data_IF_813150705482
#
_entry.id   IF_813150705482
#
_cell.length_a   1.000
_cell.length_b   1.000
_cell.length_c   1.000
_cell.angle_alpha   90.00
_cell.angle_beta   90.00
_cell.angle_gamma   90.00
#
_symmetry.space_group_name_H-M   'P 1'
#
loop_
_entity.id
_entity.type
_entity.pdbx_description
1 polymer ?
#
# COMPACT_ATOMS: atom_id res chain seq x y z
N UNK A 1 12.44 -23.87 -26.58
CA UNK A 1 12.62 -22.53 -26.67
C UNK A 1 12.30 -21.67 -25.63
N UNK A 2 13.16 -21.57 -24.64
CA UNK A 2 13.44 -21.20 -23.45
C UNK A 2 12.25 -19.84 -23.49
N UNK A 3 11.61 -19.68 -23.27
CA UNK A 3 10.85 -18.67 -21.77
C UNK A 3 11.88 -17.58 -21.57
N UNK A 4 11.86 -16.22 -22.28
CA UNK A 4 12.22 -15.21 -21.47
C UNK A 4 12.87 -14.88 -20.03
N UNK A 5 13.69 -15.02 -19.25
CA UNK A 5 14.07 -15.06 -17.87
C UNK A 5 13.25 -13.29 -17.95
N UNK A 6 11.83 -13.40 -17.05
CA UNK A 6 11.66 -12.42 -16.84
C UNK A 6 12.26 -11.74 -15.42
N UNK A 7 13.09 -10.76 -15.97
CA UNK A 7 14.14 -9.88 -15.09
C UNK A 7 13.26 -9.39 -14.26
N UNK A 8 13.45 -9.34 -12.99
CA UNK A 8 12.88 -9.17 -11.83
C UNK A 8 12.98 -7.02 -12.18
N UNK A 9 11.85 -7.04 -12.80
CA UNK A 9 12.27 -5.40 -13.24
C UNK A 9 12.06 -4.77 -11.59
N UNK A 10 12.73 -4.11 -11.19
CA UNK A 10 12.55 -3.06 -9.65
C UNK A 10 11.64 -1.66 -10.35
N UNK A 11 10.48 -1.51 -9.35
CA UNK A 11 9.53 -0.75 -9.62
C UNK A 11 10.05 0.94 -8.74
N UNK A 12 9.98 -0.08 -7.41
CA UNK A 12 10.23 1.31 -6.31
C UNK A 12 11.99 0.67 -6.09
N UNK A 13 12.72 1.96 -6.24
CA UNK A 13 14.22 1.87 -5.35
C UNK A 13 14.17 2.59 -4.24
N UNK A 14 14.56 2.34 -3.14
CA UNK A 14 15.12 3.34 -2.42
C UNK A 14 16.47 3.21 -1.71
N UNK A 15 17.30 4.23 -1.64
CA UNK A 15 18.76 4.48 -0.98
C UNK A 15 18.83 5.47 0.00
N UNK A 16 19.55 4.57 0.92
CA UNK A 16 20.15 5.69 1.95
C UNK A 16 19.12 6.58 2.60
N UNK A 17 17.92 5.62 2.71
CA UNK A 17 16.21 6.98 3.26
C UNK A 17 16.82 7.42 4.81
N UNK A 18 16.44 8.31 5.56
CA UNK A 18 16.77 8.87 6.52
C UNK A 18 15.84 10.12 6.56
N UNK A 19 14.87 10.08 7.93
CA UNK A 19 13.47 10.37 7.97
C UNK A 19 13.74 11.11 9.89
N UNK A 20 12.97 12.20 9.97
CA UNK A 20 13.29 12.64 11.19
C UNK A 20 11.99 13.51 11.04
N UNK A 21 11.13 13.47 12.37
CA UNK A 21 9.95 14.18 12.97
C UNK A 21 10.94 14.98 14.12
N UNK A 22 11.28 16.29 13.46
CA UNK A 22 11.80 17.54 14.89
C UNK A 22 13.64 16.98 15.23
N UNK A 23 13.66 16.28 16.02
CA UNK A 23 14.92 15.87 16.78
C UNK A 23 14.73 14.46 16.54
N UNK A 24 13.69 13.26 16.45
CA UNK A 24 13.42 12.33 16.43
C UNK A 24 14.00 11.23 15.46
N UNK A 25 15.01 10.92 14.98
CA UNK A 25 15.29 10.41 13.80
C UNK A 25 14.43 8.81 13.53
N UNK A 26 13.84 8.94 12.96
CA UNK A 26 12.38 7.85 12.67
C UNK A 26 12.79 6.72 11.84
N UNK A 27 13.57 7.19 10.49
CA UNK A 27 14.34 5.90 9.93
C UNK A 27 15.73 5.92 9.25
N UNK A 28 16.29 5.16 9.42
CA UNK A 28 17.77 4.92 9.62
C UNK A 28 18.45 4.33 8.31
N UNK A 29 18.75 5.64 7.32
CA UNK A 29 19.89 4.43 6.43
C UNK A 29 18.97 3.54 5.59
N UNK A 30 17.42 3.46 5.51
CA UNK A 30 16.66 2.57 5.11
C UNK A 30 17.41 2.51 3.43
N UNK A 31 17.52 1.16 3.14
CA UNK A 31 17.71 0.34 1.42
C UNK A 31 17.21 -0.65 1.00
N UNK A 32 15.82 -0.48 0.31
CA UNK A 32 15.32 -1.96 -0.53
C UNK A 32 14.99 -1.80 -2.15
N UNK A 33 14.83 -2.91 -2.56
CA UNK A 33 14.45 -2.81 -3.69
C UNK A 33 12.95 -3.19 -3.59
N UNK A 34 11.84 -2.60 -4.32
CA UNK A 34 10.57 -3.43 -4.28
C UNK A 34 10.75 -3.76 -6.01
N UNK A 35 10.14 -5.11 -5.99
CA UNK A 35 9.75 -5.77 -7.44
C UNK A 35 8.58 -5.29 -7.99
N UNK A 36 8.51 -5.24 -9.17
CA UNK A 36 7.18 -4.93 -10.25
C UNK A 36 6.38 -6.11 -9.87
N UNK A 37 4.98 -5.27 -10.02
CA UNK A 37 3.51 -6.28 -9.97
C UNK A 37 3.96 -7.51 -8.63
N UNK A 38 3.70 -7.08 -7.56
CA UNK A 38 4.12 -8.25 -6.45
C UNK A 38 3.87 -7.34 -5.43
N UNK A 39 3.97 -8.55 -4.06
CA UNK A 39 3.20 -7.66 -3.12
C UNK A 39 4.71 -7.77 -2.10
N UNK A 40 5.21 -6.52 -1.00
CA UNK A 40 6.12 -6.45 -0.23
C UNK A 40 5.33 -6.03 1.26
N UNK A 41 5.40 -7.50 1.98
CA UNK A 41 5.17 -7.14 3.40
C UNK A 41 5.82 -6.73 3.98
N UNK A 42 5.52 -5.32 4.98
CA UNK A 42 6.40 -3.96 6.08
C UNK A 42 6.06 -5.12 7.02
N UNK A 43 7.00 -5.48 8.22
CA UNK A 43 6.27 -6.44 9.50
C UNK A 43 7.03 -5.75 10.27
N UNK A 44 7.15 -6.04 11.65
CA UNK A 44 7.67 -5.30 12.70
C UNK A 44 7.19 -4.85 14.16
N UNK A 45 7.72 -4.59 15.01
CA UNK A 45 6.86 -3.90 16.30
C UNK A 45 6.27 -2.72 16.21
N UNK A 46 4.85 -1.96 16.83
CA UNK A 46 4.93 -1.17 16.48
C UNK A 46 5.61 -0.07 16.43
N UNK A 47 5.32 1.10 16.09
CA UNK A 47 6.24 2.04 16.42
C UNK A 47 7.42 2.06 15.75
N UNK A 48 7.80 0.89 15.24
CA UNK A 48 9.31 1.01 14.53
C UNK A 48 9.66 1.66 13.12
N UNK A 49 9.00 2.62 12.48
CA UNK A 49 9.03 3.13 11.39
C UNK A 49 8.50 2.69 10.00
N UNK A 50 7.67 1.55 10.11
CA UNK A 50 6.85 0.96 8.47
C UNK A 50 5.56 1.62 8.00
N UNK A 51 5.13 2.37 8.60
CA UNK A 51 4.23 3.35 8.22
C UNK A 51 4.53 4.75 8.32
N UNK A 52 5.87 5.34 8.48
CA UNK A 52 6.49 5.81 8.05
C UNK A 52 7.43 6.18 7.13
N UNK A 53 8.16 4.68 6.44
CA UNK A 53 8.62 4.23 5.67
C UNK A 53 7.06 4.17 4.44
N UNK A 54 6.42 3.51 4.63
CA UNK A 54 4.97 3.60 3.54
C UNK A 54 5.03 4.96 2.92
N UNK A 55 4.52 5.66 3.74
CA UNK A 55 3.95 7.28 3.63
C UNK A 55 5.87 8.29 2.97
N UNK A 56 7.17 7.74 2.92
CA UNK A 56 7.74 7.96 2.28
C UNK A 56 7.52 7.95 0.52
N UNK A 57 6.94 7.05 -0.06
CA UNK A 57 6.66 6.29 -0.85
C UNK A 57 5.85 7.03 -1.82
N UNK A 58 5.20 8.27 -1.00
CA UNK A 58 4.38 8.91 -1.82
C UNK A 58 4.11 10.32 -1.40
N UNK A 59 5.16 11.24 -0.69
CA UNK A 59 5.36 11.69 -0.19
C UNK A 59 4.32 12.42 0.57
N UNK A 60 3.73 11.60 1.60
CA UNK A 60 2.45 12.12 2.34
C UNK A 60 2.94 12.79 4.08
N UNK A 61 4.52 12.29 3.90
CA UNK A 61 5.15 13.22 5.27
C UNK A 61 5.51 14.40 4.64
N UNK A 62 5.57 15.05 3.46
CA UNK A 62 5.46 16.45 3.35
C UNK A 62 4.30 17.15 4.02
N UNK A 63 3.24 16.66 4.43
CA UNK A 63 2.65 17.26 5.43
C UNK A 63 2.47 17.31 6.82
N UNK A 64 3.35 16.74 7.40
CA UNK A 64 3.81 16.74 9.04
C UNK A 64 5.07 17.32 9.02
N UNK A 65 4.78 18.52 9.93
CA UNK A 65 5.47 19.49 10.17
C UNK A 65 6.84 19.19 10.90
N UNK A 66 7.99 19.77 10.70
CA UNK A 66 9.29 19.73 10.83
C UNK A 66 9.90 18.15 10.17
N UNK A 67 8.99 17.31 9.19
CA UNK A 67 9.49 16.76 9.04
C UNK A 67 11.07 16.88 7.78
N UNK A 68 11.49 16.01 7.96
CA UNK A 68 12.65 16.14 7.45
C UNK A 68 13.37 15.01 6.69
N UNK A 69 13.73 14.59 5.31
CA UNK A 69 13.80 12.69 4.45
C UNK A 69 15.38 13.34 4.01
N UNK A 70 16.45 12.42 3.80
CA UNK A 70 17.59 12.49 3.13
C UNK A 70 17.42 10.72 2.55
N UNK A 71 18.16 10.91 1.64
CA UNK A 71 18.50 9.96 0.48
C UNK A 71 17.52 10.27 -0.63
N UNK A 72 17.62 8.58 -1.13
CA UNK A 72 16.38 8.70 -2.87
C UNK A 72 15.75 8.00 -2.65
N UNK A 73 14.71 7.96 -3.25
CA UNK A 73 13.36 7.29 -3.53
C UNK A 73 12.77 7.38 -4.60
N UNK A 74 13.28 6.59 -5.83
CA UNK A 74 12.58 6.18 -7.24
C UNK A 74 11.51 5.34 -7.59
N UNK A 75 11.12 5.57 -7.98
CA UNK A 75 9.44 5.05 -8.50
C UNK A 75 9.98 4.92 -10.62
N UNK A 76 9.51 3.65 -11.26
CA UNK A 76 9.72 4.02 -12.76
C UNK A 76 11.48 4.43 -12.79
N UNK A 77 12.23 4.99 -12.14
CA UNK A 77 13.44 5.11 -12.37
C UNK A 77 13.27 6.68 -11.91
N UNK A 78 12.57 7.68 -11.33
CA UNK A 78 12.51 8.87 -11.36
C UNK A 78 12.60 9.25 -10.17
N UNK A 79 13.11 10.23 -9.16
CA UNK A 79 13.64 10.57 -7.88
C UNK A 79 11.89 11.37 -7.33
N UNK A 80 11.45 10.78 -6.17
CA UNK A 80 9.84 11.20 -6.20
C UNK A 80 10.37 12.39 -5.20
N UNK A 81 11.33 13.03 -4.73
CA UNK A 81 11.53 14.19 -4.01
C UNK A 81 12.49 14.68 -4.73
N UNK A 82 12.72 15.15 -6.58
CA UNK A 82 13.38 16.23 -7.45
C UNK A 82 12.35 17.08 -7.32
N UNK A 83 12.67 18.37 -7.60
CA UNK A 83 11.88 19.66 -7.30
C UNK A 83 11.18 19.75 -8.74
N UNK A 84 10.48 18.91 -9.84
CA UNK A 84 10.37 18.85 -10.70
C UNK A 84 9.42 18.17 -10.57
N UNK A 85 8.88 17.25 -9.33
CA UNK A 85 7.81 16.07 -9.23
C UNK A 85 6.50 17.22 -9.24
N UNK A 86 5.48 16.56 -9.51
CA UNK A 86 4.28 17.23 -9.56
C UNK A 86 4.19 16.01 -8.64
N UNK A 87 3.76 16.43 -6.99
CA UNK A 87 2.94 15.44 -6.19
C UNK A 87 1.52 15.40 -6.09
N UNK A 88 0.67 16.08 -6.98
CA UNK A 88 -0.72 15.81 -7.07
C UNK A 88 -0.54 14.25 -8.17
N UNK A 89 0.33 14.70 -9.19
CA UNK A 89 0.55 13.01 -10.34
C UNK A 89 1.21 12.50 -9.83
N UNK A 90 2.10 12.49 -8.98
CA UNK A 90 2.84 11.22 -7.82
C UNK A 90 1.79 10.44 -7.10
N UNK A 91 0.76 11.21 -6.69
CA UNK A 91 -0.23 10.97 -5.26
C UNK A 91 -1.16 10.20 -6.48
N UNK A 92 -1.42 10.38 -7.69
CA UNK A 92 -2.60 9.56 -8.40
C UNK A 92 -1.74 8.05 -8.94
N UNK A 93 -0.65 8.54 -9.03
CA UNK A 93 0.24 7.21 -9.55
C UNK A 93 0.62 6.23 -8.25
N UNK A 94 0.92 6.89 -7.13
CA UNK A 94 1.23 5.77 -6.32
C UNK A 94 -0.23 6.01 -5.14
N UNK A 95 -1.52 5.26 -5.29
CA UNK A 95 -2.74 5.11 -4.24
C UNK A 95 -1.91 4.85 -2.53
N UNK A 96 -2.61 5.26 -1.92
CA UNK A 96 -2.88 5.08 -0.79
C UNK A 96 -4.03 4.73 0.32
N UNK A 97 -4.49 3.17 0.44
CA UNK A 97 -5.21 2.71 1.23
C UNK A 97 -4.99 3.01 3.14
N UNK A 98 -5.74 3.53 3.55
CA UNK A 98 -5.40 3.88 5.36
C UNK A 98 -6.13 2.63 6.13
N UNK A 99 -5.33 2.83 7.57
CA UNK A 99 -5.76 1.43 8.64
C UNK A 99 -7.42 1.58 8.44
N UNK A 100 -7.68 3.26 8.84
CA UNK A 100 -9.17 3.24 9.13
C UNK A 100 -10.22 3.58 7.69
N UNK A 101 -11.04 2.49 7.36
CA UNK A 101 -11.96 2.87 6.34
C UNK A 101 -11.91 4.54 6.52
N UNK A 102 -12.18 5.58 5.14
CA UNK A 102 -12.03 6.92 5.41
C UNK A 102 -13.33 7.13 3.83
N UNK A 103 -14.29 6.44 3.50
CA UNK A 103 -15.28 7.18 2.60
C UNK A 103 -15.34 8.31 3.03
N UNK A 104 -15.87 9.51 1.62
CA UNK A 104 -16.33 10.76 1.88
C UNK A 104 -17.71 10.65 2.52
N UNK A 105 -18.08 11.33 2.97
CA UNK A 105 -19.93 11.80 3.36
C UNK A 105 -20.63 11.86 2.06
N UNK A 106 -20.50 11.16 1.34
CA UNK A 106 -21.00 10.98 -0.26
C UNK A 106 -22.16 10.10 -0.67
N UNK A 107 -22.21 9.53 -1.47
CA UNK A 107 -22.86 8.51 -1.72
C UNK A 107 -22.23 7.61 -2.51
N UNK A 108 -21.77 6.03 -2.87
CA UNK A 108 -20.94 4.86 -3.32
C UNK A 108 -20.23 5.54 -4.68
N UNK A 109 -21.19 5.84 -5.13
CA UNK A 109 -20.67 6.40 -6.79
C UNK A 109 -19.85 7.51 -6.49
N UNK A 110 -20.32 8.73 -5.65
CA UNK A 110 -19.73 9.73 -5.85
C UNK A 110 -18.11 9.72 -5.62
N UNK A 111 -18.13 8.45 -4.33
CA UNK A 111 -17.02 8.14 -3.23
C UNK A 111 -15.84 7.50 -4.78
N UNK A 112 -15.98 6.96 -5.69
CA UNK A 112 -15.85 6.36 -6.73
C UNK A 112 -15.43 7.25 -7.69
N UNK A 113 -16.52 8.17 -8.33
CA UNK A 113 -16.10 9.37 -9.00
C UNK A 113 -15.05 10.73 -9.11
N UNK A 114 -14.88 10.75 -7.83
CA UNK A 114 -14.26 11.83 -7.09
C UNK A 114 -13.31 12.00 -7.70
N UNK A 115 -12.30 11.50 -7.73
CA UNK A 115 -10.74 11.35 -8.41
C UNK A 115 -11.03 10.96 -9.73
N UNK A 116 -11.49 10.46 -10.59
CA UNK A 116 -11.56 10.58 -11.96
C UNK A 116 -12.53 11.86 -12.83
N UNK A 117 -13.10 12.61 -12.11
CA UNK A 117 -13.78 13.87 -12.41
C UNK A 117 -12.80 15.16 -12.04
N UNK A 118 -11.98 14.84 -10.88
CA UNK A 118 -10.60 15.82 -10.66
C UNK A 118 -9.84 15.42 -11.78
N UNK A 119 -9.13 14.32 -12.11
CA UNK A 119 -8.61 14.22 -13.71
C UNK A 119 -8.89 14.35 -14.71
N UNK A 120 -10.00 14.75 -15.05
CA UNK A 120 -10.61 15.03 -16.29
C UNK A 120 -11.63 14.20 -17.06
N UNK A 121 -11.41 13.18 -16.72
CA UNK A 121 -12.62 11.97 -17.07
C UNK A 121 -13.78 12.36 -17.74
N UNK A 122 -14.38 11.82 -18.93
CA UNK A 122 -15.40 13.12 -19.54
C UNK A 122 -16.48 12.23 -18.65
N UNK A 123 -17.66 13.56 -18.92
CA UNK A 123 -18.60 12.80 -17.84
C UNK A 123 -19.43 11.85 -18.25
N UNK A 124 -19.67 11.22 -19.62
CA UNK A 124 -19.74 10.03 -20.14
C UNK A 124 -19.73 8.98 -20.13
N UNK A 125 -18.00 8.75 -19.41
CA UNK A 125 -17.11 7.62 -19.14
C UNK A 125 -17.22 7.51 -17.77
N UNK A 126 -18.11 8.52 -16.89
CA UNK A 126 -17.49 8.36 -14.82
C UNK A 126 -18.68 6.99 -14.90
N UNK A 127 -19.52 6.52 -15.40
CA UNK A 127 -20.29 5.49 -14.65
C UNK A 127 -19.72 3.95 -15.10
N UNK A 128 -19.17 3.75 -16.49
CA UNK A 128 -17.97 2.41 -17.02
C UNK A 128 -17.02 2.82 -15.57
N UNK A 129 -16.35 3.84 -15.30
CA UNK A 129 -14.98 4.21 -14.56
C UNK A 129 -15.88 3.39 -13.13
N UNK A 130 -16.66 3.70 -12.82
CA UNK A 130 -17.52 3.65 -11.70
C UNK A 130 -17.98 1.84 -11.29
N UNK A 131 -18.44 1.25 -12.20
CA UNK A 131 -18.65 0.08 -12.54
C UNK A 131 -17.23 -0.95 -12.38
N UNK A 132 -16.02 -0.41 -12.85
CA UNK A 132 -14.88 -0.70 -13.79
C UNK A 132 -14.50 -1.21 -11.87
N UNK A 133 -14.30 0.04 -11.57
CA UNK A 133 -13.80 0.34 -9.99
C UNK A 133 -14.28 -0.46 -9.13
N UNK A 134 -15.61 -0.84 -8.52
CA UNK A 134 -16.29 -1.48 -7.94
C UNK A 134 -16.32 -2.61 -8.31
N UNK A 135 -16.02 -3.43 -9.73
CA UNK A 135 -16.02 -4.99 -10.01
C UNK A 135 -14.58 -5.00 -9.68
N UNK A 136 -13.49 -4.30 -9.95
CA UNK A 136 -11.87 -4.62 -9.54
C UNK A 136 -11.63 -4.47 -7.83
N UNK A 137 -12.57 -3.81 -7.19
CA UNK A 137 -12.88 -3.23 -5.91
C UNK A 137 -13.79 -4.82 -4.96
N UNK A 138 -13.96 -5.65 -5.95
CA UNK A 138 -14.63 -6.81 -5.41
C UNK A 138 -15.97 -6.16 -4.67
N UNK A 139 -16.81 -5.36 -4.77
CA UNK A 139 -17.69 -4.38 -4.07
C UNK A 139 -19.00 -4.60 -5.26
N UNK A 140 -18.87 -4.24 -6.16
CA UNK A 140 -20.08 -3.91 -7.27
C UNK A 140 -21.43 -5.40 -7.36
N UNK A 141 -21.15 -6.25 -6.90
CA UNK A 141 -22.36 -7.34 -6.47
C UNK A 141 -23.26 -6.73 -5.55
N UNK A 142 -22.68 -6.35 -4.56
CA UNK A 142 -22.75 -5.91 -3.18
C UNK A 142 -23.76 -4.59 -3.21
N UNK A 143 -23.11 -3.46 -4.04
CA UNK A 143 -23.83 -2.48 -4.11
C UNK A 143 -24.62 -1.81 -5.60
N UNK A 144 -24.28 -2.97 -6.55
CA UNK A 144 -25.08 -2.03 -7.61
C UNK A 144 -26.29 -1.57 -7.80
N UNK A 145 -27.09 -2.10 -6.74
CA UNK A 145 -28.50 -1.18 -6.87
C UNK A 145 -28.64 -0.17 -5.82
N UNK A 146 -27.42 0.27 -5.34
CA UNK A 146 -27.48 1.31 -4.13
C UNK A 146 -26.77 2.46 -4.13
N UNK A 147 -25.86 2.50 -5.83
CA UNK A 147 -24.65 3.25 -6.17
C UNK A 147 -25.04 4.47 -5.86
N UNK A 148 -26.64 5.33 -5.47
CA UNK A 148 -26.60 6.36 -4.95
C UNK A 148 -26.78 7.19 -3.41
N UNK A 149 -27.03 5.75 -2.73
CA UNK A 149 -26.83 5.79 -0.92
C UNK A 149 -25.36 5.96 -0.49
N UNK A 150 -25.40 6.88 1.17
CA UNK A 150 -24.33 7.07 1.30
C UNK A 150 -23.52 5.59 2.00
N UNK A 151 -22.08 6.35 1.18
CA UNK A 151 -21.06 5.37 1.45
C UNK A 151 -20.67 4.79 2.77
N UNK A 152 -21.55 6.22 3.94
CA UNK A 152 -21.35 5.61 5.34
C UNK A 152 -21.99 4.47 6.12
N UNK A 153 -23.33 4.29 5.21
CA UNK A 153 -23.88 3.31 5.37
C UNK A 153 -23.31 1.81 5.20
N UNK A 154 -22.07 1.77 4.39
CA UNK A 154 -21.81 0.64 4.65
C UNK A 154 -21.14 -0.24 5.87
N UNK A 155 -21.17 -1.81 5.64
CA UNK A 155 -20.24 -2.29 6.82
C UNK A 155 -18.37 -1.51 6.52
N UNK A 156 -17.99 -1.76 7.91
CA UNK A 156 -16.61 -1.53 8.15
C UNK A 156 -15.82 -2.47 6.83
N UNK A 157 -15.86 -3.77 6.34
CA UNK A 157 -15.43 -4.43 5.24
C UNK A 157 -16.23 -3.25 3.84
N UNK A 158 -17.08 -3.60 3.85
CA UNK A 158 -16.99 -2.82 2.72
C UNK A 158 -17.12 -1.40 2.35
N UNK A 159 -16.76 -0.55 3.41
CA UNK A 159 -16.01 0.63 3.30
C UNK A 159 -14.56 1.08 3.36
N UNK A 160 -13.85 -0.32 3.82
CA UNK A 160 -12.42 -0.71 3.15
C UNK A 160 -12.43 -1.20 1.56
N UNK A 161 -13.11 -2.06 1.05
CA UNK A 161 -13.36 -1.83 -0.26
C UNK A 161 -13.55 -1.08 -1.24
N UNK A 162 -14.72 -0.02 -0.42
CA UNK A 162 -14.90 0.86 -1.24
C UNK A 162 -13.59 1.73 -1.55
N UNK A 163 -12.98 2.32 -0.49
CA UNK A 163 -11.70 2.78 -0.31
C UNK A 163 -10.43 2.30 -1.21
N UNK A 164 -10.72 0.69 -1.28
CA UNK A 164 -9.59 0.46 -2.28
C UNK A 164 -10.21 0.68 -3.92
N UNK A 165 -11.36 0.46 -3.97
CA UNK A 165 -11.82 0.59 -5.20
C UNK A 165 -11.75 1.80 -5.65
N UNK A 166 -11.62 3.34 -4.69
CA UNK A 166 -11.70 4.72 -5.01
C UNK A 166 -9.87 4.95 -5.67
N UNK A 167 -9.55 3.83 -5.04
CA UNK A 167 -7.89 4.29 -5.03
C UNK A 167 -7.76 3.31 -6.52
N UNK A 168 -8.35 2.55 -6.93
CA UNK A 168 -8.56 1.96 -8.28
C UNK A 168 -8.71 2.55 -9.43
N UNK A 169 -9.80 3.75 -9.18
CA UNK A 169 -10.52 4.35 -10.31
C UNK A 169 -9.84 5.13 -10.57
N UNK A 170 -8.48 6.06 -10.18
CA UNK A 170 -7.17 6.63 -10.72
C UNK A 170 -6.35 5.83 -11.45
N UNK A 171 -6.20 4.47 -11.66
CA UNK A 171 -5.66 3.62 -12.38
C UNK A 171 -3.80 3.99 -11.60
N UNK A 172 -3.55 3.96 -10.48
CA UNK A 172 -2.10 3.95 -10.11
C UNK A 172 -1.42 2.84 -10.69
N UNK A 173 -0.04 3.01 -10.18
CA UNK A 173 1.15 2.23 -10.96
C UNK A 173 1.14 1.54 -9.63
N UNK A 174 1.34 1.70 -8.46
CA UNK A 174 1.51 1.08 -6.88
C UNK A 174 0.48 1.68 -6.30
N UNK A 175 0.29 0.55 -5.22
CA UNK A 175 -1.05 0.76 -4.26
C UNK A 175 0.06 0.54 -2.97
N UNK A 176 -0.63 1.46 -1.61
CA UNK A 176 0.06 0.85 -0.68
C UNK A 176 -1.20 1.22 0.53
N UNK A 177 -0.90 0.09 1.33
CA UNK A 177 -1.78 -0.25 2.37
C UNK A 177 -1.27 -0.56 3.88
N UNK A 178 -1.46 0.81 4.54
CA UNK A 178 -1.66 0.65 5.86
C UNK A 178 -2.27 0.17 6.96
N UNK A 179 -1.98 -1.28 7.17
CA UNK A 179 -2.90 -2.27 7.93
C UNK A 179 -4.11 -2.30 7.58
N UNK A 180 -4.58 -2.70 6.63
CA UNK A 180 -6.16 -2.25 5.87
C UNK A 180 -6.79 -3.49 6.84
N UNK A 181 -6.88 -4.31 7.51
CA UNK A 181 -7.83 -5.30 7.66
C UNK A 181 -7.66 -5.50 9.38
N UNK A 182 -6.77 -4.28 9.84
CA UNK A 182 -6.65 -4.34 11.17
C UNK A 182 -8.09 -4.24 12.62
N UNK A 183 -8.98 -3.84 11.70
CA UNK A 183 -10.01 -3.54 12.57
C UNK A 183 -11.55 -4.33 11.69
N UNK A 184 -11.33 -5.68 10.72
CA UNK A 184 -12.15 -5.97 10.21
C UNK A 184 -12.08 -7.22 10.87
N UNK A 185 -13.60 -7.75 10.64
CA UNK A 185 -13.82 -9.17 11.10
C UNK A 185 -12.83 -10.33 9.62
N UNK A 186 -12.89 -11.91 10.54
CA UNK A 186 -12.09 -12.61 9.62
C UNK A 186 -12.49 -12.97 8.06
N UNK A 187 -14.06 -13.20 7.91
CA UNK A 187 -14.37 -12.53 6.61
C UNK A 187 -14.23 -11.32 5.77
N UNK A 188 -14.30 -10.06 6.22
CA UNK A 188 -13.52 -9.13 5.38
C UNK A 188 -12.34 -9.21 5.39
N UNK A 189 -11.66 -9.81 6.44
CA UNK A 189 -10.10 -9.58 5.97
C UNK A 189 -9.69 -10.77 5.23
N UNK A 190 -10.37 -11.84 5.02
CA UNK A 190 -10.09 -12.97 3.96
C UNK A 190 -10.35 -12.33 2.36
N UNK A 191 -11.90 -11.72 2.38
CA UNK A 191 -12.16 -10.55 0.84
C UNK A 191 -11.43 -9.93 0.94
N UNK A 192 -10.45 -9.55 1.73
CA UNK A 192 -9.51 -8.12 0.95
C UNK A 192 -8.16 -9.08 0.84
N UNK A 193 -7.64 -10.14 1.43
CA UNK A 193 -6.50 -10.80 1.10
C UNK A 193 -6.54 -11.41 -0.69
N UNK A 194 -7.92 -12.19 -0.48
CA UNK A 194 -7.89 -12.47 -2.17
C UNK A 194 -7.92 -11.82 -3.12
N UNK A 195 -8.68 -9.79 -2.88
CA UNK A 195 -8.15 -8.96 -3.76
C UNK A 195 -6.91 -8.55 -3.72
N UNK A 196 -6.08 -8.25 -2.84
CA UNK A 196 -4.67 -7.76 -2.85
C UNK A 196 -4.45 -8.93 -3.52
N UNK A 197 -4.48 -10.52 -3.58
CA UNK A 197 -3.64 -11.39 -4.50
C UNK A 197 -4.27 -11.75 -6.28
N UNK A 198 -6.05 -10.64 -6.01
CA UNK A 198 -5.66 -10.49 -7.46
C UNK A 198 -5.26 -9.07 -7.91
N UNK A 199 -5.09 -8.04 -6.95
CA UNK A 199 -4.32 -6.96 -7.69
C UNK A 199 -3.06 -6.88 -7.93
N UNK A 200 -2.50 -7.54 -7.00
CA UNK A 200 -1.03 -8.18 -7.75
C UNK A 200 -0.21 -8.39 -8.69
N UNK A 201 -1.60 -8.90 -9.74
CA UNK A 201 -1.24 -9.48 -11.01
C UNK A 201 -1.61 -7.79 -12.15
N UNK A 202 -1.43 -6.64 -11.74
CA UNK A 202 -1.56 -5.91 -12.09
C UNK A 202 -0.18 -4.19 -11.63
N UNK A 203 -0.54 -4.51 -10.43
CA UNK A 203 -0.38 -3.28 -9.55
C UNK A 203 0.87 -4.01 -8.52
N UNK A 204 2.10 -2.91 -8.79
CA UNK A 204 2.27 -3.74 -7.20
C UNK A 204 2.44 -2.51 -5.87
N UNK A 205 2.39 -3.69 -4.82
CA UNK A 205 1.58 -3.79 -3.62
C UNK A 205 2.61 -3.69 -2.68
N UNK A 206 2.63 -2.59 -1.81
CA UNK A 206 3.18 -2.08 -0.37
C UNK A 206 2.54 -2.30 1.12
N UNK A 207 2.22 -3.31 1.59
CA UNK A 207 1.29 -3.26 2.74
C UNK A 207 2.34 -3.58 4.05
N UNK A 208 2.28 -2.61 5.00
CA UNK A 208 2.09 -2.86 6.58
C UNK A 208 0.95 -3.62 7.44
N UNK A 209 1.31 -4.53 8.04
CA UNK A 209 0.56 -5.67 8.21
C UNK A 209 1.31 -5.77 9.69
N UNK A 210 0.80 -5.77 10.92
CA UNK A 210 1.37 -6.47 12.50
C UNK A 210 0.68 -8.14 12.26
N UNK A 211 -0.23 -9.02 11.54
CA UNK A 211 -0.30 -9.75 11.23
C UNK A 211 0.66 -10.74 10.18
N UNK A 212 1.46 -12.01 11.19
CA UNK A 212 2.67 -12.77 10.42
C UNK A 212 1.75 -13.61 9.25
N UNK A 213 0.84 -14.15 9.73
CA UNK A 213 -0.28 -15.22 9.42
C UNK A 213 -0.55 -14.19 7.84
N UNK A 214 -1.19 -13.14 7.71
CA UNK A 214 -1.00 -12.50 6.89
C UNK A 214 -0.37 -11.93 5.95
N UNK A 215 1.06 -11.49 6.44
CA UNK A 215 1.80 -11.15 5.19
C UNK A 215 2.73 -12.81 4.93
N UNK A 216 2.78 -13.44 5.58
CA UNK A 216 3.15 -14.76 4.71
C UNK A 216 2.25 -15.52 3.84
N UNK A 217 0.65 -15.49 3.67
CA UNK A 217 -0.17 -15.82 2.88
C UNK A 217 0.16 -14.62 1.72
N UNK A 218 0.21 -13.50 1.53
CA UNK A 218 -0.82 -12.71 0.71
C UNK A 218 1.08 -12.18 0.02
N UNK A 219 2.09 -11.91 0.74
CA UNK A 219 3.16 -11.33 0.24
C UNK A 219 4.08 -12.31 -0.33
N UNK A 220 5.02 -11.49 -1.53
CA UNK A 220 5.87 -12.06 -2.32
C UNK A 220 7.20 -12.00 -1.63
N UNK A 221 7.36 -10.86 -1.04
CA UNK A 221 8.49 -9.72 -0.50
C UNK A 221 8.03 -10.04 1.17
N UNK A 222 8.76 -9.79 2.00
CA UNK A 222 8.92 -9.37 3.44
C UNK A 222 10.16 -8.41 4.08
N UNK A 223 10.19 -7.28 4.42
CA UNK A 223 10.60 -6.52 5.06
C UNK A 223 10.60 -6.56 6.48
N UNK A 224 11.38 -6.96 7.33
CA UNK A 224 11.64 -6.63 8.79
C UNK A 224 12.14 -5.40 9.05
N UNK A 225 11.39 -4.39 9.92
CA UNK A 225 11.27 -3.25 10.58
C UNK A 225 11.90 -3.37 11.93
N UNK A 226 12.80 -2.71 12.67
CA UNK A 226 12.92 -2.76 14.18
C UNK A 226 13.27 -1.26 14.05
N UNK A 227 13.51 -0.31 15.00
CA UNK A 227 13.26 0.71 15.00
C UNK A 227 14.15 1.95 14.66
N UNK A 228 13.46 1.63 13.29
CA UNK A 228 13.67 2.66 12.00
C UNK A 228 14.62 2.06 10.91
N UNK A 229 15.13 0.85 11.43
CA UNK A 229 15.83 0.04 10.54
C UNK A 229 15.26 -0.89 9.80
N UNK A 230 15.37 -1.45 8.67
CA UNK A 230 15.70 -2.70 8.07
C UNK A 230 16.61 -4.01 8.47
N UNK A 231 15.70 -4.54 9.45
CA UNK A 231 16.88 -5.74 9.77
C UNK A 231 16.79 -6.36 9.08
N UNK A 232 16.24 -7.52 8.16
CA UNK A 232 16.31 -8.22 7.10
C UNK A 232 15.07 -7.82 6.34
N UNK A 233 15.65 -8.10 4.60
CA UNK A 233 14.42 -8.37 3.47
C UNK A 233 15.06 -9.52 2.54
N UNK A 234 13.98 -10.02 2.14
CA UNK A 234 14.23 -10.97 1.39
C UNK A 234 12.24 -11.82 0.98
N UNK A 235 12.47 -12.84 0.19
CA UNK A 235 11.29 -13.60 -0.45
C UNK A 235 10.67 -13.75 0.90
N UNK A 236 9.17 -13.81 0.85
CA UNK A 236 8.61 -13.96 2.15
C UNK A 236 8.87 -15.38 2.70
N UNK A 237 8.77 -16.83 2.04
CA UNK A 237 8.99 -18.09 2.21
C UNK A 237 10.33 -18.19 3.10
N UNK A 238 11.74 -17.32 2.34
CA UNK A 238 12.44 -17.52 3.42
C UNK A 238 13.02 -17.00 4.48
N UNK A 239 12.13 -15.40 4.78
CA UNK A 239 11.78 -14.53 6.18
C UNK A 239 10.65 -15.65 6.79
N UNK A 240 10.18 -16.02 6.62
CA UNK A 240 9.17 -16.78 7.70
C UNK A 240 10.10 -18.37 8.30
N UNK A 241 10.24 -18.67 6.76
CA UNK A 241 10.82 -21.04 7.19
C UNK A 241 12.43 -21.21 7.43
N UNK A 242 13.26 -19.79 7.49
CA UNK A 242 14.76 -19.71 7.66
C UNK A 242 15.17 -18.19 7.62
N UNK A 243 14.87 -17.26 8.57
CA UNK A 243 15.16 -15.98 9.13
C UNK A 243 16.93 -16.11 8.80
N UNK A 244 17.62 -15.20 7.93
CA UNK A 244 18.92 -15.18 8.57
C UNK A 244 19.44 -14.23 9.75
N UNK A 245 18.75 -13.66 10.27
CA UNK A 245 18.66 -12.13 11.19
C UNK A 245 18.02 -13.07 12.65
N UNK A 246 18.86 -13.55 13.50
CA UNK A 246 18.45 -13.65 14.87
C UNK A 246 17.05 -12.63 16.05
N UNK A 247 17.22 -11.34 15.07
CA UNK A 247 15.78 -10.40 15.39
C UNK A 247 15.10 -10.77 14.67
N UNK A 248 14.91 -11.48 13.50
CA UNK A 248 14.19 -11.81 12.56
C UNK A 248 12.92 -13.20 12.77
N UNK A 249 14.22 -13.97 13.36
CA UNK A 249 13.54 -15.11 13.79
C UNK A 249 12.54 -14.89 15.01
N UNK A 250 13.40 -14.50 16.39
CA UNK A 250 12.83 -13.85 17.22
C UNK A 250 11.52 -13.26 17.37
N UNK A 251 11.66 -12.16 16.51
CA UNK A 251 10.13 -11.72 16.00
C UNK A 251 9.29 -12.68 15.78
N UNK A 252 9.17 -13.33 14.28
CA UNK A 252 8.62 -14.44 13.64
C UNK A 252 7.88 -15.34 14.89
N UNK A 253 8.87 -15.90 16.03
CA UNK A 253 8.08 -17.06 16.64
C UNK A 253 7.86 -16.60 17.99
N UNK A 254 7.44 -15.44 18.14
CA UNK A 254 6.92 -14.11 18.97
C UNK A 254 8.00 -14.48 20.60
N UNK A 255 9.33 -14.94 20.07
CA UNK A 255 10.46 -14.68 21.48
C UNK A 255 10.88 -13.13 21.57
N UNK A 256 10.01 -12.52 20.82
CA UNK A 256 10.66 -10.49 20.82
C UNK A 256 10.06 -10.10 22.27
N UNK A 257 10.61 -9.38 23.41
CA UNK A 257 10.20 -9.14 24.48
C UNK A 257 10.94 -8.80 24.77
#
# INVERSE_FOLDING_TARGET
>A
MSEPNKGNHTEIEVRGLNLWYGENHALHDVSIDIPKNSVTALIGPSGCGKSTFLRCLNRMNDLVKNCRIQGSVKIDNKDIYSKDIDVVDLRKRVGMVFQKPNPFPMSIQDNIAYGPKIHGVAKKDIDGVVEDALRSGALWEEVAERLTTSALDLSGGQQQRLCIARTLAVRPEVILFDEPCSALDPISTSKIEELIMELKKKYTIVIVTHNMQQAARISDHTAFFLTGDIIEYGKTEQIFENPKMKPTEDYITGRFG
#
